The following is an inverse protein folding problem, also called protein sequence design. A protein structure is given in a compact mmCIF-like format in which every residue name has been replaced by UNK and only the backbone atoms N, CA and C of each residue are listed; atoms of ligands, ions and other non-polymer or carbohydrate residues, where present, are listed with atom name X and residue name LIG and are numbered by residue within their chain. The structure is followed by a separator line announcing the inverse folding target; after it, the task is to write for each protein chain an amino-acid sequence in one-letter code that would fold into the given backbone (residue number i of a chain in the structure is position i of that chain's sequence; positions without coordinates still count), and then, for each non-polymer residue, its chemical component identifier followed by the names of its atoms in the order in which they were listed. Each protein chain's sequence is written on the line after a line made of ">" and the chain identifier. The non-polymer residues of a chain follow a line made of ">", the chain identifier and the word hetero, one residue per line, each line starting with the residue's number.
data_IF_001182404686
#
_entry.id   IF_001182404686
#
_cell.length_a   1.000
_cell.length_b   1.000
_cell.length_c   1.000
_cell.angle_alpha   90.00
_cell.angle_beta   90.00
_cell.angle_gamma   90.00
#
_symmetry.space_group_name_H-M   'P 1'
#
loop_
_entity.id
_entity.type
_entity.pdbx_description
1 polymer ?
#
# COMPACT_ATOMS: atom_id res chain seq x y z
N UNK A 1 12.11 -1.96 -8.28
CA UNK A 1 10.70 -1.79 -8.58
C UNK A 1 10.24 -0.82 -7.55
N UNK A 2 9.69 0.74 -7.76
CA UNK A 2 9.17 1.27 -6.50
C UNK A 2 7.75 0.52 -6.32
N UNK A 3 7.40 0.48 -5.16
CA UNK A 3 6.10 0.16 -4.93
C UNK A 3 4.65 1.29 -5.11
N UNK A 4 3.55 0.29 -5.95
CA UNK A 4 2.51 1.13 -6.07
C UNK A 4 1.12 0.49 -5.41
N UNK A 5 0.46 1.67 -4.84
CA UNK A 5 -0.61 1.81 -4.33
C UNK A 5 -1.81 2.40 -4.95
N UNK A 6 -3.30 1.54 -4.62
CA UNK A 6 -4.83 2.56 -4.89
C UNK A 6 -5.37 2.42 -3.67
N UNK A 7 -6.13 3.37 -3.88
CA UNK A 7 -7.07 3.90 -2.69
C UNK A 7 -8.28 4.76 -3.43
N UNK A 8 -9.45 4.46 -3.17
CA UNK A 8 -10.92 4.63 -3.09
C UNK A 8 -11.12 6.18 -2.72
N UNK A 9 -10.17 6.84 -1.66
CA UNK A 9 -10.90 7.38 -0.84
C UNK A 9 -9.31 8.84 -1.40
N UNK A 10 -9.97 9.69 -0.95
CA UNK A 10 -8.91 11.45 -1.69
C UNK A 10 -8.17 11.30 -0.62
N UNK A 11 -7.73 10.48 0.93
CA UNK A 11 -6.88 10.91 1.75
C UNK A 11 -6.54 9.28 2.64
N UNK A 12 -5.27 9.41 2.61
CA UNK A 12 -4.37 7.90 3.32
C UNK A 12 -4.45 7.85 4.57
N UNK A 13 -6.11 8.10 5.15
CA UNK A 13 -5.62 8.09 6.71
C UNK A 13 -6.51 6.56 7.10
N UNK A 14 -6.07 6.46 8.23
CA UNK A 14 -6.77 5.52 9.25
C UNK A 14 -8.47 5.62 8.95
N UNK A 15 -8.70 4.32 8.19
CA UNK A 15 -10.39 4.01 7.78
C UNK A 15 -10.11 3.50 6.42
N UNK A 16 -8.92 3.84 5.70
CA UNK A 16 -9.13 4.09 3.83
C UNK A 16 -8.14 2.38 3.64
N UNK A 17 -9.44 1.88 2.82
CA UNK A 17 -8.72 0.78 1.88
C UNK A 17 -7.23 0.74 1.23
N UNK A 18 -6.05 0.61 0.89
CA UNK A 18 -5.01 0.87 0.61
C UNK A 18 -4.32 -0.65 0.42
N UNK A 19 -4.85 -0.80 -1.52
CA UNK A 19 -4.07 -1.71 -1.77
C UNK A 19 -2.78 -1.48 -2.29
N UNK A 20 -1.47 -2.32 -1.35
CA UNK A 20 -0.01 -2.14 -1.73
C UNK A 20 0.55 -2.82 -2.43
N UNK A 21 1.23 -2.82 -3.93
CA UNK A 21 2.00 -3.86 -4.75
C UNK A 21 3.02 -3.66 -5.13
N UNK A 22 4.29 -4.17 -5.68
CA UNK A 22 5.47 -4.24 -5.88
C UNK A 22 5.72 -5.28 -6.79
N UNK A 23 4.76 -5.77 -7.83
CA UNK A 23 4.78 -6.48 -9.11
C UNK A 23 4.85 -8.11 -8.64
N UNK A 24 6.42 -8.12 -8.30
CA UNK A 24 7.11 -9.53 -8.45
C UNK A 24 7.62 -10.02 -6.83
N UNK A 25 7.28 -9.23 -5.83
CA UNK A 25 8.23 -9.04 -4.75
C UNK A 25 6.87 -9.59 -3.65
N UNK A 26 7.68 -10.82 -3.10
CA UNK A 26 7.11 -11.59 -2.39
C UNK A 26 7.29 -10.92 -0.49
N UNK A 27 8.44 -9.89 -0.93
CA UNK A 27 8.88 -9.26 0.52
C UNK A 27 8.03 -8.01 0.81
N UNK A 28 7.39 -7.68 2.11
CA UNK A 28 6.91 -6.49 2.55
C UNK A 28 7.85 -5.07 2.14
N UNK A 29 6.78 -4.38 1.78
CA UNK A 29 7.46 -2.53 2.20
C UNK A 29 8.70 -2.68 3.14
N UNK A 30 9.54 -2.03 3.37
CA UNK A 30 10.72 -1.68 3.41
C UNK A 30 11.29 -0.22 4.78
N UNK A 31 11.74 -0.22 5.47
CA UNK A 31 12.18 0.41 6.25
C UNK A 31 12.49 1.84 4.94
N UNK A 32 12.16 2.71 4.54
CA UNK A 32 12.99 3.85 3.75
C UNK A 32 11.96 3.30 2.32
N UNK A 33 11.76 2.81 2.02
CA UNK A 33 10.89 2.46 0.83
C UNK A 33 9.87 3.57 0.26
N UNK A 34 9.72 4.08 -1.17
CA UNK A 34 8.54 4.95 -1.29
C UNK A 34 7.16 4.27 -2.24
N UNK A 35 6.50 4.41 -1.56
CA UNK A 35 5.12 4.18 -1.84
C UNK A 35 3.79 5.23 -2.61
N UNK A 36 3.93 5.03 -4.15
CA UNK A 36 2.99 5.81 -4.91
C UNK A 36 1.37 5.16 -5.01
N UNK A 37 0.73 6.76 -4.13
CA UNK A 37 -0.26 5.79 -4.02
C UNK A 37 -1.35 6.46 -4.89
N UNK A 38 -1.97 6.18 -5.62
CA UNK A 38 -2.93 6.49 -6.66
C UNK A 38 -4.66 6.58 -5.98
N UNK A 39 -5.00 7.35 -5.83
CA UNK A 39 -6.40 7.85 -5.36
C UNK A 39 -7.32 8.06 -6.26
N UNK A 40 -8.24 6.47 -6.38
CA UNK A 40 -8.86 6.38 -8.12
C UNK A 40 -10.38 7.16 -7.69
N UNK A 41 -10.98 8.27 -7.00
CA UNK A 41 -11.67 9.03 -6.78
C UNK A 41 -10.99 10.23 -8.18
N UNK A 42 -9.68 10.81 -7.69
CA UNK A 42 -9.38 11.94 -7.99
C UNK A 42 -8.87 11.83 -9.05
N UNK A 43 -7.84 10.49 -9.38
CA UNK A 43 -6.77 10.13 -10.14
C UNK A 43 -5.64 10.74 -9.74
N UNK A 44 -5.46 10.97 -8.49
CA UNK A 44 -4.11 12.15 -7.83
C UNK A 44 -3.17 10.78 -7.27
N UNK A 45 -2.01 11.30 -7.74
CA UNK A 45 -0.93 10.28 -7.17
C UNK A 45 -0.31 11.09 -5.57
N UNK A 46 0.11 10.31 -4.52
CA UNK A 46 1.04 11.30 -3.90
C UNK A 46 2.09 9.84 -2.94
N UNK A 47 3.23 10.30 -3.48
CA UNK A 47 4.23 9.46 -2.79
C UNK A 47 4.63 9.71 -1.25
N UNK A 48 4.38 8.22 -0.55
CA UNK A 48 4.68 8.10 0.79
C UNK A 48 5.80 7.11 1.15
N UNK A 49 6.38 7.54 2.20
CA UNK A 49 7.75 7.15 2.48
C UNK A 49 7.34 5.81 3.82
N UNK A 50 7.68 4.83 3.59
CA UNK A 50 7.73 3.94 4.80
C UNK A 50 8.87 4.10 5.89
N UNK A 51 7.82 4.42 7.47
CA UNK A 51 8.86 4.71 8.59
C UNK A 51 8.71 3.65 9.22
N UNK A 52 8.28 2.71 9.40
CA UNK A 52 8.37 1.56 9.90
C UNK A 52 7.21 0.52 8.89
N UNK A 53 7.88 -1.03 9.01
CA UNK A 53 6.81 -2.19 8.83
C UNK A 53 6.88 -3.13 9.55
N UNK A 54 6.19 -3.54 9.87
CA UNK A 54 5.81 -4.51 11.06
C UNK A 54 4.46 -5.51 10.36
N UNK A 55 4.67 -6.66 11.10
CA UNK A 55 3.54 -7.71 10.84
C UNK A 55 2.69 -7.37 10.73
N UNK A 56 1.80 -6.37 11.37
CA UNK A 56 0.50 -6.27 11.94
C UNK A 56 0.40 -4.41 12.00
N UNK A 57 1.15 -4.00 11.19
CA UNK A 57 1.42 -2.82 10.97
C UNK A 57 2.05 -1.62 9.60
N UNK A 58 1.88 -0.89 9.12
CA UNK A 58 2.67 -0.28 8.18
C UNK A 58 2.47 1.08 8.56
N UNK A 59 3.44 1.85 8.72
CA UNK A 59 3.74 3.09 8.97
C UNK A 59 4.17 4.13 8.27
N UNK A 60 3.38 4.73 7.31
CA UNK A 60 3.77 5.63 6.02
C UNK A 60 3.67 7.25 6.39
N UNK A 61 4.57 7.86 5.62
CA UNK A 61 4.68 9.40 5.66
C UNK A 61 4.79 10.08 4.33
N UNK A 62 4.24 11.31 4.25
CA UNK A 62 3.91 12.22 3.44
C UNK A 62 4.94 13.35 3.39
N UNK A 63 5.66 13.29 4.63
CA UNK A 63 6.64 14.32 5.06
C UNK A 63 6.15 15.14 5.89
N UNK A 64 4.94 15.49 6.03
CA UNK A 64 3.70 15.97 6.95
C UNK A 64 3.17 15.66 8.05
N UNK A 65 3.15 14.51 8.42
CA UNK A 65 2.19 13.56 8.93
C UNK A 65 2.42 12.51 8.60
N UNK A 66 2.52 11.59 9.63
CA UNK A 66 2.55 9.80 9.59
C UNK A 66 1.45 9.43 9.68
N UNK A 67 1.07 8.07 8.89
CA UNK A 67 -0.32 7.53 8.43
C UNK A 67 0.28 5.81 9.07
N UNK A 68 -0.61 5.79 10.16
CA UNK A 68 -0.67 4.05 10.48
C UNK A 68 -1.44 3.35 10.10
N UNK A 69 -1.30 2.45 8.42
CA UNK A 69 -2.27 1.81 8.06
C UNK A 69 -1.92 0.34 8.94
N UNK A 70 -2.82 -0.11 9.38
CA UNK A 70 -3.28 -1.65 9.57
C UNK A 70 -3.67 -2.70 8.54
N UNK A 71 -3.05 -3.81 8.67
CA UNK A 71 -3.27 -5.03 7.56
C UNK A 71 -4.83 -5.05 8.17
N UNK A 72 -5.59 -5.12 6.85
CA UNK A 72 -6.92 -5.41 7.23
C UNK A 72 -7.12 -6.89 7.25
N UNK A 73 -6.93 -7.61 8.05
CA UNK A 73 -7.26 -9.36 8.40
C UNK A 73 -6.08 -9.72 7.52
N UNK A 74 -5.32 -10.08 7.85
CA UNK A 74 -3.90 -11.23 6.48
C UNK A 74 -4.38 -12.26 6.14
N UNK A 75 -4.62 -11.81 5.27
CA UNK A 75 -4.43 -13.18 4.08
C UNK A 75 -4.82 -12.46 2.51
N UNK A 76 -3.20 -12.26 1.63
CA UNK A 76 -3.24 -12.64 0.39
C UNK A 76 -4.44 -13.11 -0.32
N UNK A 77 -4.78 -11.12 -1.18
CA UNK A 77 -6.01 -11.24 -1.79
C UNK A 77 -5.32 -11.68 -2.99
N UNK A 78 -5.20 -12.62 -3.30
CA UNK A 78 -4.89 -13.14 -4.80
C UNK A 78 -5.25 -12.43 -6.09
N UNK A 79 -4.27 -11.47 -5.99
CA UNK A 79 -4.66 -10.68 -7.63
C UNK A 79 -4.11 -11.09 -8.72
N UNK A 80 -5.38 -11.08 -9.18
CA UNK A 80 -5.50 -11.64 -10.74
C UNK A 80 -4.47 -10.62 -11.53
N UNK A 81 -3.42 -10.85 -11.92
CA UNK A 81 -2.63 -9.83 -12.52
C UNK A 81 -3.12 -10.07 -14.14
N UNK A 82 -2.96 -9.17 -15.08
CA UNK A 82 -2.91 -9.45 -16.41
C UNK A 82 -2.79 -10.29 -17.41
N UNK A 83 -2.16 -11.16 -16.39
CA UNK A 83 -1.61 -12.55 -17.17
C UNK A 83 -2.14 -13.82 -16.44
N UNK A 84 -3.16 -13.60 -15.39
CA UNK A 84 -4.06 -14.61 -15.12
C UNK A 84 -3.67 -15.66 -13.85
N UNK A 85 -2.64 -14.77 -13.19
CA UNK A 85 -1.59 -15.64 -12.35
C UNK A 85 -2.16 -14.63 -10.89
N UNK A 86 -2.76 -15.31 -9.67
CA UNK A 86 -2.67 -14.99 -8.47
C UNK A 86 -0.97 -14.10 -7.47
N UNK A 87 -1.27 -12.88 -7.29
CA UNK A 87 -0.02 -12.38 -6.63
C UNK A 87 -0.24 -11.93 -5.29
N UNK A 88 0.51 -12.18 -4.34
CA UNK A 88 0.51 -11.24 -2.66
C UNK A 88 0.64 -9.49 -3.16
N UNK A 89 -0.46 -9.13 -3.00
CA UNK A 89 -0.43 -7.56 -2.41
C UNK A 89 -0.83 -7.21 -0.82
N UNK A 90 -0.52 -6.45 -0.75
CA UNK A 90 -0.55 -6.21 0.86
C UNK A 90 -1.69 -4.96 1.11
N UNK A 91 -2.57 -5.21 1.85
CA UNK A 91 -3.85 -4.79 1.91
C UNK A 91 -3.82 -4.09 3.26
N UNK A 92 -3.99 -2.71 3.59
CA UNK A 92 -4.33 -2.17 4.45
C UNK A 92 -5.59 -1.43 4.44
N UNK A 93 -5.71 -0.84 5.96
CA UNK A 93 -6.93 -0.31 5.82
C UNK A 93 -6.24 1.06 6.84
#
# INVERSE_FOLDING_TARGET
>A
MPWTATTDHDAVDSGATIRIDRGTSDSPPQNGEVVAVSHGTTGRITSLTVVSAAADRLELTDGRRNFELKPHAITKPDVLDGDGRYRDAWIVA
#
